data_IF_552528229142
#
_entry.id   IF_552528229142
#
_cell.length_a   1.000
_cell.length_b   1.000
_cell.length_c   1.000
_cell.angle_alpha   90.00
_cell.angle_beta   90.00
_cell.angle_gamma   90.00
#
_symmetry.space_group_name_H-M   'P 1'
#
loop_
_entity.id
_entity.type
_entity.pdbx_description
1 polymer ?
#
# COMPACT_ATOMS: atom_id res chain seq x y z
N UNK A 1 10.72 -2.10 -3.08
CA UNK A 1 10.27 -2.47 -1.90
C UNK A 1 8.60 -3.04 -2.78
N UNK A 2 8.27 -4.04 -2.28
CA UNK A 2 7.60 -4.92 -2.87
C UNK A 2 6.17 -4.65 -1.70
N UNK A 3 5.15 -5.40 -2.81
CA UNK A 3 3.95 -5.18 -2.37
C UNK A 3 3.03 -6.82 -2.83
N UNK A 4 2.67 -7.55 -1.50
CA UNK A 4 1.99 -8.99 -2.02
C UNK A 4 0.16 -8.68 -2.20
N UNK A 5 0.19 -9.48 -3.05
CA UNK A 5 -1.29 -9.23 -3.97
C UNK A 5 -1.82 -10.32 -3.38
N UNK A 6 -3.06 -10.46 -2.63
CA UNK A 6 -3.98 -10.85 -2.22
C UNK A 6 -5.58 -10.58 -2.66
N UNK A 7 -5.58 -12.10 -3.66
CA UNK A 7 -7.07 -11.32 -4.36
C UNK A 7 -8.53 -12.57 -3.69
N UNK A 8 -8.03 -13.30 -2.90
CA UNK A 8 -9.01 -13.96 -1.90
C UNK A 8 -8.98 -13.83 -0.74
N UNK A 9 -10.12 -13.94 0.28
CA UNK A 9 -9.76 -13.94 1.80
C UNK A 9 -9.15 -15.53 2.11
N UNK A 10 -9.03 -16.62 1.62
CA UNK A 10 -8.71 -17.66 1.74
C UNK A 10 -6.89 -17.53 1.52
N UNK A 11 -6.75 -16.91 1.04
CA UNK A 11 -4.88 -15.87 0.84
C UNK A 11 -4.46 -15.28 1.84
N UNK A 12 -5.31 -15.24 3.05
CA UNK A 12 -4.89 -14.12 4.20
C UNK A 12 -3.91 -15.74 4.96
N UNK A 13 -4.69 -16.90 5.08
CA UNK A 13 -3.72 -17.81 6.11
C UNK A 13 -2.33 -17.87 5.11
N UNK A 14 -1.97 -17.72 3.84
CA UNK A 14 -0.95 -17.82 3.26
C UNK A 14 0.43 -17.21 3.33
N UNK A 15 0.14 -15.76 3.76
CA UNK A 15 0.75 -14.79 3.85
C UNK A 15 1.96 -14.58 4.77
N UNK A 16 3.04 -14.40 4.84
CA UNK A 16 4.39 -14.59 5.71
C UNK A 16 3.92 -13.36 6.66
N UNK A 17 4.88 -13.68 7.63
CA UNK A 17 4.83 -12.77 8.77
C UNK A 17 5.63 -10.99 8.42
N UNK A 18 6.85 -11.25 7.17
CA UNK A 18 7.63 -10.52 6.85
C UNK A 18 6.48 -9.17 5.93
N UNK A 19 5.33 -9.33 5.47
CA UNK A 19 4.85 -8.64 4.61
C UNK A 19 4.55 -7.21 5.19
N UNK A 20 5.39 -6.21 4.71
CA UNK A 20 5.38 -5.01 4.95
C UNK A 20 4.27 -4.13 4.52
N UNK A 21 3.79 -4.10 2.97
CA UNK A 21 2.63 -3.89 2.41
C UNK A 21 2.21 -5.01 2.04
N UNK A 22 0.43 -5.07 1.39
CA UNK A 22 -0.30 -5.56 0.96
C UNK A 22 -1.46 -5.36 0.33
N UNK A 23 -1.59 -5.91 -0.77
CA UNK A 23 -3.00 -5.20 -1.75
C UNK A 23 -4.06 -5.64 -1.79
N UNK A 24 -4.75 -5.65 -1.38
CA UNK A 24 -6.05 -6.06 -1.04
C UNK A 24 -7.27 -5.98 -2.39
N UNK A 25 -7.01 -7.09 -3.49
CA UNK A 25 -7.76 -7.01 -4.71
C UNK A 25 -9.20 -7.36 -4.72
N UNK A 26 -9.61 -7.64 -3.45
CA UNK A 26 -10.83 -8.26 -2.86
C UNK A 26 -11.93 -7.25 -2.07
N UNK A 27 -12.66 -6.96 -2.00
CA UNK A 27 -13.65 -6.19 -0.36
C UNK A 27 -13.45 -6.93 0.80
N UNK A 28 -12.39 -6.72 1.63
CA UNK A 28 -12.00 -7.31 3.10
C UNK A 28 -13.25 -6.86 4.13
N UNK A 29 -14.11 -7.75 4.76
CA UNK A 29 -15.06 -7.98 6.45
C UNK A 29 -13.74 -6.94 6.95
N UNK A 30 -14.10 -7.14 8.06
CA UNK A 30 -13.60 -6.39 9.64
C UNK A 30 -13.08 -7.78 9.53
N UNK A 31 -13.60 -9.02 9.47
CA UNK A 31 -12.65 -10.25 10.12
C UNK A 31 -11.66 -10.44 9.35
N UNK A 32 -11.54 -10.51 7.81
CA UNK A 32 -10.85 -10.43 7.64
C UNK A 32 -9.69 -9.61 7.61
N UNK A 33 -9.51 -8.20 7.70
CA UNK A 33 -8.63 -7.24 8.19
C UNK A 33 -7.60 -7.79 9.69
N UNK A 34 -8.81 -8.51 10.50
CA UNK A 34 -7.95 -8.45 11.90
C UNK A 34 -7.33 -9.98 12.00
N UNK A 35 -7.70 -10.79 10.70
CA UNK A 35 -7.10 -12.34 10.52
C UNK A 35 -5.97 -11.61 10.08
N UNK A 36 -5.72 -10.61 8.59
CA UNK A 36 -4.48 -10.18 8.51
C UNK A 36 -3.44 -9.56 9.07
N UNK A 37 -4.21 -8.67 10.02
CA UNK A 37 -3.30 -7.79 11.01
C UNK A 37 -2.63 -8.80 11.90
N UNK A 38 -3.19 -10.15 12.39
CA UNK A 38 -2.52 -10.86 13.58
C UNK A 38 -1.69 -11.64 12.93
N UNK A 39 -1.92 -12.12 12.04
CA UNK A 39 -0.96 -12.87 10.29
C UNK A 39 0.24 -12.13 10.36
N UNK A 40 0.26 -10.61 10.03
CA UNK A 40 1.25 -10.12 9.63
C UNK A 40 1.70 -8.98 10.28
N UNK A 41 2.00 -9.37 11.31
CA UNK A 41 2.86 -8.62 12.49
C UNK A 41 3.24 -7.04 11.91
N UNK A 42 4.20 -7.41 10.99
CA UNK A 42 5.09 -6.30 10.45
C UNK A 42 4.46 -5.65 9.11
N UNK A 43 3.04 -5.50 8.88
CA UNK A 43 2.30 -4.85 7.87
C UNK A 43 2.23 -3.52 8.43
N UNK A 44 2.85 -2.37 7.81
CA UNK A 44 2.93 -1.52 7.33
C UNK A 44 1.88 -0.22 7.01
N UNK A 45 1.13 -1.16 5.64
CA UNK A 45 0.52 -0.24 5.09
C UNK A 45 -0.69 -1.42 4.70
N UNK A 46 -2.01 -1.15 4.03
CA UNK A 46 -2.90 -1.88 3.37
C UNK A 46 -3.46 -1.03 2.04
N UNK A 47 -2.51 -1.74 1.20
CA UNK A 47 -3.41 -0.93 -0.30
C UNK A 47 -4.44 -1.65 -1.05
N UNK A 48 -5.44 -0.68 -1.31
CA UNK A 48 -6.57 -0.85 -1.55
C UNK A 48 -7.16 -0.47 -2.52
N UNK A 49 -8.38 -0.74 -3.33
CA UNK A 49 -8.75 0.56 -4.82
C UNK A 49 -9.70 0.97 -4.00
N UNK A 50 -9.87 2.22 -4.59
CA UNK A 50 -11.03 3.11 -3.74
C UNK A 50 -12.18 2.81 -3.63
N UNK A 51 -12.96 1.92 -4.38
CA UNK A 51 -14.28 1.58 -4.70
C UNK A 51 -14.29 0.61 -3.32
N UNK A 52 -13.30 -0.30 -2.53
CA UNK A 52 -13.28 -1.21 -1.93
C UNK A 52 -12.57 -0.57 -0.10
N UNK A 53 -11.89 0.46 -0.32
CA UNK A 53 -12.09 1.56 0.71
C UNK A 53 -12.85 2.35 1.26
N UNK A 54 -13.91 2.38 0.18
CA UNK A 54 -15.08 3.33 0.85
C UNK A 54 -16.10 2.43 1.80
N UNK A 55 -16.15 1.30 1.62
CA UNK A 55 -16.74 -0.05 2.45
C UNK A 55 -16.14 -0.55 3.57
N UNK A 56 -14.79 0.41 3.74
CA UNK A 56 -14.25 -0.32 5.38
C UNK A 56 -14.85 0.88 6.47
N UNK A 57 -15.31 -0.21 7.45
CA UNK A 57 -16.16 0.33 8.42
C UNK A 57 -14.94 1.62 9.35
N UNK A 58 -15.75 2.41 9.91
CA UNK A 58 -14.54 2.78 11.18
C UNK A 58 -14.53 1.93 12.15
N UNK A 59 -14.68 1.47 12.55
CA UNK A 59 -14.43 0.73 13.47
C UNK A 59 -13.13 -0.08 13.07
N UNK A 60 -12.77 -0.56 11.56
CA UNK A 60 -11.53 -1.47 10.73
C UNK A 60 -10.51 -0.58 10.91
N UNK A 61 -11.05 0.83 10.43
CA UNK A 61 -10.09 2.03 10.54
C UNK A 61 -9.30 2.32 11.54
N UNK A 62 -10.54 2.33 12.56
CA UNK A 62 -9.68 3.10 14.05
C UNK A 62 -8.64 2.22 13.96
N UNK A 63 -9.27 0.82 14.41
CA UNK A 63 -8.30 -0.73 14.34
C UNK A 63 -6.88 -0.06 13.57
N UNK A 64 -6.87 -0.28 12.56
CA UNK A 64 -5.83 -0.14 11.93
C UNK A 64 -4.84 1.26 12.06
N UNK A 65 -5.16 2.06 12.50
CA UNK A 65 -5.06 3.58 13.18
C UNK A 65 -4.37 3.08 14.38
N UNK A 66 -5.06 2.04 15.31
CA UNK A 66 -4.40 1.90 16.65
C UNK A 66 -2.65 0.96 16.72
N UNK A 67 -3.46 0.13 15.04
CA UNK A 67 -1.66 -0.63 15.21
C UNK A 67 -1.35 -0.04 14.27
N UNK A 68 -0.80 1.44 13.86
CA UNK A 68 -0.04 2.48 13.44
C UNK A 68 0.36 1.89 11.63
N UNK A 69 -1.12 0.89 11.31
CA UNK A 69 -1.29 0.68 9.34
C UNK A 69 -1.74 1.72 8.80
N UNK A 70 -1.73 1.93 7.65
CA UNK A 70 -1.93 3.04 6.85
C UNK A 70 -2.60 2.30 5.78
N UNK A 71 -4.01 2.80 5.74
CA UNK A 71 -4.64 2.54 4.73
C UNK A 71 -4.84 3.39 3.51
N UNK A 72 -3.71 2.82 2.37
CA UNK A 72 -3.67 3.16 1.08
C UNK A 72 -4.63 3.50 0.12
N UNK A 73 -4.91 4.50 -1.05
CA UNK A 73 -6.19 3.99 -1.85
C UNK A 73 -5.20 4.03 -3.32
N UNK A 74 -5.26 3.03 -3.37
CA UNK A 74 -4.82 2.58 -5.26
C UNK A 74 -4.87 1.19 -5.60
N UNK A 75 -4.63 0.58 -7.02
CA UNK A 75 -4.52 -0.38 -7.36
C UNK A 75 -2.74 -1.02 -8.10
N UNK A 76 -2.88 -1.98 -8.35
CA UNK A 76 -1.55 -2.70 -9.18
C UNK A 76 -1.82 -3.13 -10.41
N UNK A 77 -2.04 -2.07 -11.13
CA UNK A 77 -2.72 -1.94 -12.91
C UNK A 77 -1.92 -2.81 -14.06
N UNK A 78 -2.23 -4.01 -14.56
CA UNK A 78 -1.08 -4.57 -15.09
C UNK A 78 -0.35 -5.95 -14.56
N UNK A 79 -0.56 -5.78 -12.97
CA UNK A 79 -0.33 -6.78 -12.07
C UNK A 79 -0.30 -8.19 -12.63
N UNK A 80 0.11 -9.14 -12.80
CA UNK A 80 -0.44 -10.67 -13.18
C UNK A 80 0.36 -11.72 -11.98
N UNK A 81 -0.98 -11.60 -10.76
CA UNK A 81 -0.38 -12.18 -9.63
C UNK A 81 -0.92 -14.06 -10.07
N UNK A 82 -1.11 -14.55 -11.29
CA UNK A 82 -0.89 -15.64 -11.31
C UNK A 82 0.60 -16.33 -12.11
N UNK A 83 1.31 -15.34 -12.25
CA UNK A 83 2.91 -15.27 -13.01
C UNK A 83 3.71 -14.46 -11.47
N UNK A 84 3.35 -13.69 -10.56
CA UNK A 84 4.23 -13.30 -9.57
C UNK A 84 3.10 -12.57 -8.42
N UNK A 85 3.71 -13.01 -7.45
CA UNK A 85 2.63 -12.69 -6.08
C UNK A 85 3.17 -11.80 -5.56
N UNK A 86 4.11 -10.98 -5.89
CA UNK A 86 4.40 -9.24 -5.79
C UNK A 86 4.13 -8.38 -7.36
N UNK A 87 3.76 -7.53 -6.44
CA UNK A 87 4.05 -6.11 -7.58
C UNK A 87 5.55 -5.38 -6.84
N UNK A 88 5.92 -4.82 -7.56
CA UNK A 88 7.05 -4.22 -7.08
C UNK A 88 7.51 -2.85 -7.45
N UNK A 89 7.50 -1.59 -6.55
CA UNK A 89 7.65 -0.41 -6.82
C UNK A 89 9.13 -0.18 -7.07
N UNK A 90 9.18 0.19 -8.38
CA UNK A 90 10.28 0.73 -9.32
C UNK A 90 11.94 1.01 -8.73
N UNK A 91 12.61 0.73 -8.24
CA UNK A 91 13.55 1.93 -8.17
C UNK A 91 13.61 3.30 -8.59
N UNK A 92 13.17 3.58 -9.73
CA UNK A 92 12.87 4.89 -10.68
C UNK A 92 12.37 5.61 -9.17
N UNK A 93 11.25 5.20 -8.93
CA UNK A 93 10.75 5.96 -7.92
C UNK A 93 11.17 6.67 -7.09
N UNK A 94 11.66 5.93 -6.65
CA UNK A 94 12.66 6.68 -5.40
C UNK A 94 13.79 6.97 -5.29
N UNK A 95 14.54 6.89 -6.77
CA UNK A 95 15.43 8.00 -7.47
C UNK A 95 15.03 9.50 -7.81
N UNK A 96 13.77 9.19 -8.30
CA UNK A 96 13.12 10.57 -8.51
C UNK A 96 12.70 11.22 -7.36
N UNK A 97 11.89 10.84 -6.81
CA UNK A 97 11.94 11.36 -5.11
C UNK A 97 13.15 11.73 -4.60
N UNK A 98 14.28 11.64 -4.46
CA UNK A 98 15.40 11.91 -3.93
C UNK A 98 15.88 13.22 -4.78
N UNK A 99 15.87 13.25 -6.21
CA UNK A 99 16.31 14.49 -7.31
C UNK A 99 15.54 15.19 -6.95
N UNK A 100 14.15 15.17 -6.84
CA UNK A 100 12.98 16.23 -6.60
C UNK A 100 13.50 17.04 -5.11
N UNK A 101 14.18 16.50 -3.90
CA UNK A 101 14.19 16.41 -2.24
C UNK A 101 15.77 17.27 -2.82
N UNK A 102 16.80 17.13 -3.23
CA UNK A 102 18.11 17.31 -3.98
C UNK A 102 17.66 18.74 -4.54
N UNK A 103 16.71 18.55 -5.21
CA UNK A 103 16.76 20.33 -5.77
C UNK A 103 15.63 21.23 -5.00
N UNK A 104 15.38 20.65 -3.77
CA UNK A 104 14.92 21.35 -2.86
C UNK A 104 13.46 21.85 -2.70
N UNK A 105 12.48 20.89 -3.39
CA UNK A 105 11.07 20.66 -3.76
C UNK A 105 10.37 20.73 -2.45
N UNK A 106 8.98 21.32 -2.43
CA UNK A 106 8.04 21.13 -1.34
C UNK A 106 7.51 20.20 -1.71
N UNK A 107 7.39 19.21 -0.30
CA UNK A 107 6.71 17.66 -0.47
C UNK A 107 5.58 17.40 -1.06
N UNK A 108 4.55 19.10 -1.29
CA UNK A 108 3.81 19.17 -2.10
C UNK A 108 4.09 19.18 -3.38
N UNK A 109 4.73 19.47 -3.67
CA UNK A 109 5.40 19.97 -4.89
C UNK A 109 5.68 18.09 -5.25
N UNK A 110 6.40 17.64 -4.93
CA UNK A 110 6.85 16.11 -4.90
C UNK A 110 5.49 15.13 -5.36
N UNK A 111 4.93 15.63 -4.37
CA UNK A 111 3.71 14.40 -4.87
C UNK A 111 3.00 14.70 -5.69
N UNK A 112 3.11 16.08 -6.61
CA UNK A 112 2.13 16.47 -7.51
C UNK A 112 2.99 16.29 -8.93
N UNK A 113 3.91 16.01 -8.59
CA UNK A 113 5.44 15.93 -9.69
C UNK A 113 4.76 14.11 -10.01
N UNK A 114 5.19 13.78 -8.83
CA UNK A 114 5.41 11.96 -8.90
C UNK A 114 3.95 11.38 -8.91
N UNK A 115 2.73 11.99 -8.91
CA UNK A 115 1.63 11.42 -9.02
C UNK A 115 1.14 11.17 -11.12
N UNK A 116 1.74 12.21 -11.57
CA UNK A 116 1.89 12.87 -13.26
C UNK A 116 2.60 11.63 -13.24
N UNK A 117 4.13 11.52 -13.15
CA UNK A 117 5.21 10.88 -13.77
C UNK A 117 4.89 9.07 -13.44
N UNK A 118 4.24 8.76 -12.44
CA UNK A 118 4.08 7.59 -12.41
C UNK A 118 2.91 6.86 -12.16
N UNK A 119 1.69 7.82 -11.91
CA UNK A 119 0.50 7.42 -11.68
C UNK A 119 0.08 6.58 -10.36
N UNK A 120 0.85 6.55 -9.47
CA UNK A 120 0.80 6.30 -8.34
C UNK A 120 -0.01 7.04 -7.36
N UNK A 121 -0.93 6.63 -6.67
CA UNK A 121 -1.66 7.93 -6.11
C UNK A 121 -0.66 8.86 -4.63
N UNK A 122 -1.22 9.91 -4.50
CA UNK A 122 -0.77 10.58 -3.61
C UNK A 122 -0.49 9.76 -2.13
N UNK A 123 -1.43 9.28 -1.36
CA UNK A 123 -1.57 8.64 -0.31
C UNK A 123 0.14 7.54 -0.01
N UNK A 124 -0.13 6.82 -1.56
CA UNK A 124 1.00 6.06 -1.50
C UNK A 124 2.35 7.05 -2.03
N UNK A 125 2.43 7.73 -2.38
CA UNK A 125 3.79 8.67 -3.02
C UNK A 125 4.25 8.96 -1.20
N UNK A 126 3.34 9.48 -0.83
CA UNK A 126 3.11 10.21 0.69
C UNK A 126 4.06 8.97 1.41
N UNK A 127 3.16 8.04 1.63
CA UNK A 127 3.80 6.75 2.63
C UNK A 127 5.40 6.13 2.10
N UNK A 128 5.85 6.18 0.71
CA UNK A 128 6.64 6.14 0.30
C UNK A 128 8.20 6.87 0.76
N UNK A 129 7.54 7.99 0.55
CA UNK A 129 8.29 9.44 1.04
C UNK A 129 8.97 9.35 2.73
N UNK A 130 7.89 8.70 3.30
CA UNK A 130 8.14 8.23 5.02
C UNK A 130 8.87 7.52 5.44
N UNK A 131 8.61 5.79 4.29
CA UNK A 131 9.54 5.01 4.65
C UNK A 131 11.36 5.08 4.10
N UNK A 132 11.50 5.92 3.36
CA UNK A 132 12.83 6.63 3.49
C UNK A 132 13.16 7.68 4.03
N UNK A 133 12.71 8.02 4.72
CA UNK A 133 13.16 9.50 5.76
C UNK A 133 14.12 9.02 6.92
#
# INVERSE_FOLDING_TARGET
MKIRVVSSKEEIETLDENEEIIHLAFRPSNTDIFSLVMKCPNVKALHIPSSYKRTISSSARMYLEMQGIDLLEGDVWGHRKDINEYSEVSRSVYDRIEEFRKEGLAEEEIIDKMVKETRLSPDFITFLMKQNS
#
